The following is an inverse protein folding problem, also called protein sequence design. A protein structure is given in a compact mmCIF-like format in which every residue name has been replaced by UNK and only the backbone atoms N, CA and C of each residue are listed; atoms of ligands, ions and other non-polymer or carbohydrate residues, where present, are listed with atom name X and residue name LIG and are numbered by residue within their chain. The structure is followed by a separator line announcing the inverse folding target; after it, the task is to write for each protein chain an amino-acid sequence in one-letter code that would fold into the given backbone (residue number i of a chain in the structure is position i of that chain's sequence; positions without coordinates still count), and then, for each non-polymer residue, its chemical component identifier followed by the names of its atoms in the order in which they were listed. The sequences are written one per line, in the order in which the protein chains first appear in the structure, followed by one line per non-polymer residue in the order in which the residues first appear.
data_IF_208720512747
#
_entry.id   IF_208720512747
#
_cell.length_a   1.000
_cell.length_b   1.000
_cell.length_c   1.000
_cell.angle_alpha   90.00
_cell.angle_beta   90.00
_cell.angle_gamma   90.00
#
_symmetry.space_group_name_H-M   'P 1'
#
loop_
_entity.id
_entity.type
_entity.pdbx_description
1 polymer ?
#
# COMPACT_ATOMS: atom_id res chain seq x y z
N UNK A 1 -23.84 -17.27 -11.02
CA UNK A 1 -23.88 -18.67 -11.31
C UNK A 1 -22.95 -19.50 -12.99
N UNK A 2 -23.89 -19.56 -13.79
CA UNK A 2 -23.73 -19.94 -15.03
C UNK A 2 -22.37 -19.20 -15.77
N UNK A 3 -22.08 -18.18 -15.60
CA UNK A 3 -21.07 -17.55 -16.25
C UNK A 3 -19.76 -17.85 -15.25
N UNK A 4 -19.52 -17.93 -14.17
CA UNK A 4 -18.56 -18.46 -12.95
C UNK A 4 -18.75 -20.01 -13.28
N UNK A 5 -19.63 -20.57 -14.15
CA UNK A 5 -19.30 -21.76 -14.30
C UNK A 5 -18.78 -22.22 -16.06
N UNK A 6 -19.16 -21.08 -16.48
CA UNK A 6 -18.41 -21.06 -18.20
C UNK A 6 -16.94 -20.72 -17.80
N UNK A 7 -16.89 -19.70 -17.35
CA UNK A 7 -15.84 -18.91 -16.71
C UNK A 7 -14.39 -19.81 -16.46
N UNK A 8 -15.05 -21.04 -15.37
CA UNK A 8 -14.30 -22.07 -15.32
C UNK A 8 -14.10 -23.55 -15.85
N UNK A 9 -13.83 -23.38 -17.30
CA UNK A 9 -13.77 -24.64 -18.24
C UNK A 9 -14.59 -25.58 -17.83
N UNK A 10 -16.25 -25.03 -17.59
CA UNK A 10 -17.25 -25.67 -16.82
C UNK A 10 -17.83 -26.32 -18.12
N UNK A 11 -17.97 -26.24 -19.78
CA UNK A 11 -18.30 -26.58 -20.84
C UNK A 11 -17.08 -27.83 -21.05
N UNK A 12 -15.50 -27.55 -21.21
CA UNK A 12 -15.06 -28.44 -21.42
C UNK A 12 -15.16 -29.69 -20.87
N UNK A 13 -15.41 -29.45 -19.38
CA UNK A 13 -15.26 -30.58 -18.22
C UNK A 13 -16.49 -31.10 -18.73
N UNK A 14 -17.92 -30.80 -19.14
CA UNK A 14 -19.06 -31.07 -19.30
C UNK A 14 -18.88 -32.10 -20.40
N UNK A 15 -18.11 -31.45 -21.49
CA UNK A 15 -17.64 -32.20 -22.52
C UNK A 15 -17.00 -33.74 -22.96
N UNK A 16 -15.89 -33.36 -21.79
CA UNK A 16 -15.22 -34.41 -21.65
C UNK A 16 -15.96 -35.31 -20.72
N UNK A 17 -16.31 -35.61 -19.82
CA UNK A 17 -17.23 -36.14 -19.23
C UNK A 17 -18.28 -36.94 -19.87
N UNK A 18 -19.09 -36.14 -20.86
CA UNK A 18 -20.07 -36.79 -21.66
C UNK A 18 -19.41 -37.42 -22.26
N UNK A 19 -17.96 -37.45 -23.11
CA UNK A 19 -17.45 -38.39 -24.07
C UNK A 19 -16.92 -39.62 -23.07
N UNK A 20 -16.51 -39.58 -21.83
CA UNK A 20 -16.17 -40.40 -21.57
C UNK A 20 -17.47 -41.36 -20.92
N UNK A 21 -18.31 -40.98 -20.67
CA UNK A 21 -19.71 -41.58 -20.26
C UNK A 21 -20.16 -42.13 -21.34
N UNK A 22 -20.46 -41.95 -22.38
CA UNK A 22 -20.44 -42.78 -23.48
C UNK A 22 -19.86 -43.65 -23.99
N UNK A 23 -18.29 -43.53 -23.86
CA UNK A 23 -16.89 -44.70 -23.97
C UNK A 23 -17.69 -45.57 -23.02
N UNK A 24 -18.29 -45.20 -21.81
CA UNK A 24 -18.17 -45.95 -20.67
C UNK A 24 -19.89 -47.00 -21.47
N UNK A 25 -20.78 -46.45 -21.69
CA UNK A 25 -21.47 -47.29 -22.01
C UNK A 25 -21.40 -48.16 -23.44
N UNK A 26 -20.34 -47.93 -23.85
CA UNK A 26 -20.19 -48.22 -25.36
C UNK A 26 -19.49 -49.69 -24.60
N UNK A 27 -18.46 -49.94 -23.70
CA UNK A 27 -17.98 -50.56 -23.25
C UNK A 27 -18.88 -51.55 -22.31
N UNK A 28 -19.76 -50.95 -21.64
CA UNK A 28 -20.91 -51.96 -20.52
C UNK A 28 -21.62 -52.64 -21.47
N UNK A 29 -21.89 -52.16 -22.78
CA UNK A 29 -22.36 -52.43 -23.64
C UNK A 29 -21.58 -53.70 -24.79
N UNK A 30 -20.89 -54.24 -24.37
CA UNK A 30 -19.77 -55.29 -25.42
C UNK A 30 -20.45 -56.65 -24.44
N UNK A 31 -20.26 -57.90 -24.79
CA UNK A 31 -20.38 -58.83 -24.95
C UNK A 31 -19.15 -59.45 -23.55
N UNK A 32 -19.38 -60.21 -23.12
CA UNK A 32 -18.29 -60.52 -21.51
C UNK A 32 -16.47 -61.05 -22.38
N UNK A 33 -17.31 -61.61 -23.62
CA UNK A 33 -15.95 -62.39 -24.47
C UNK A 33 -14.99 -61.27 -25.17
N UNK A 34 -15.86 -60.39 -25.54
CA UNK A 34 -14.97 -59.18 -26.18
C UNK A 34 -14.29 -58.12 -25.59
N UNK A 35 -14.88 -58.40 -24.30
CA UNK A 35 -14.45 -57.04 -23.21
C UNK A 35 -13.11 -57.93 -22.73
N UNK A 36 -13.22 -59.17 -22.43
CA UNK A 36 -11.90 -59.89 -22.20
C UNK A 36 -10.85 -59.66 -23.14
N UNK A 37 -10.83 -60.04 -24.33
CA UNK A 37 -10.17 -60.22 -25.31
C UNK A 37 -9.55 -58.72 -25.26
N UNK A 38 -10.08 -57.20 -25.34
CA UNK A 38 -9.37 -56.19 -25.23
C UNK A 38 -9.22 -56.30 -23.80
N UNK A 39 -9.53 -56.23 -22.66
CA UNK A 39 -8.41 -56.27 -21.43
C UNK A 39 -7.21 -57.18 -21.49
N UNK A 40 -7.21 -58.24 -22.34
CA UNK A 40 -6.24 -59.08 -22.25
C UNK A 40 -4.90 -58.42 -23.26
N UNK A 41 -5.33 -57.83 -24.46
CA UNK A 41 -4.71 -57.28 -24.72
C UNK A 41 -3.73 -55.96 -25.04
N UNK A 42 -4.56 -55.48 -23.74
CA UNK A 42 -3.76 -54.42 -22.81
C UNK A 42 -3.32 -54.46 -21.76
N UNK A 43 -3.24 -55.72 -21.35
CA UNK A 43 -2.92 -56.70 -19.88
C UNK A 43 -3.10 -55.70 -18.69
N UNK A 44 -4.60 -55.61 -18.98
CA UNK A 44 -5.31 -55.39 -17.42
C UNK A 44 -6.11 -56.68 -17.20
N UNK A 45 -5.98 -56.71 -15.78
CA UNK A 45 -6.81 -57.72 -15.02
C UNK A 45 -8.06 -58.18 -15.23
N UNK A 46 -8.87 -58.91 -16.22
CA UNK A 46 -10.33 -58.92 -16.11
C UNK A 46 -11.01 -59.32 -14.93
N UNK A 47 -11.62 -58.97 -13.86
CA UNK A 47 -12.77 -59.25 -13.24
C UNK A 47 -14.02 -58.77 -13.75
N UNK A 48 -14.85 -59.05 -12.83
CA UNK A 48 -16.44 -58.12 -12.74
C UNK A 48 -16.61 -57.25 -14.28
N UNK A 49 -17.71 -57.76 -15.24
CA UNK A 49 -17.59 -56.92 -16.14
C UNK A 49 -17.67 -55.52 -16.08
N UNK A 50 -18.42 -54.90 -15.13
CA UNK A 50 -18.58 -53.25 -14.95
C UNK A 50 -17.11 -52.57 -14.37
N UNK A 51 -16.50 -53.05 -13.62
CA UNK A 51 -14.85 -53.01 -13.24
C UNK A 51 -13.95 -53.64 -13.99
N UNK A 52 -14.07 -54.30 -15.17
CA UNK A 52 -13.15 -54.29 -16.30
C UNK A 52 -13.30 -53.01 -16.82
N UNK A 53 -14.49 -52.84 -17.59
CA UNK A 53 -14.69 -51.25 -17.71
C UNK A 53 -14.25 -50.07 -17.78
N UNK A 54 -14.02 -49.37 -16.13
CA UNK A 54 -13.87 -48.74 -15.36
C UNK A 54 -12.51 -48.90 -15.47
N UNK A 55 -11.52 -49.84 -15.48
CA UNK A 55 -10.25 -50.27 -15.61
C UNK A 55 -9.50 -49.52 -16.96
N UNK A 56 -10.25 -50.51 -18.10
CA UNK A 56 -9.88 -50.24 -19.08
C UNK A 56 -10.01 -48.23 -19.63
N UNK A 57 -11.03 -47.45 -19.00
CA UNK A 57 -11.40 -45.96 -19.17
C UNK A 57 -9.92 -45.64 -18.76
N UNK A 58 -9.60 -45.94 -17.19
CA UNK A 58 -8.07 -45.62 -16.40
C UNK A 58 -6.69 -45.66 -17.20
N UNK A 59 -7.05 -46.87 -18.19
CA UNK A 59 -5.33 -47.21 -18.77
C UNK A 59 -5.34 -46.85 -20.01
N UNK A 60 -6.77 -46.65 -20.99
CA UNK A 60 -6.49 -45.60 -22.15
C UNK A 60 -6.40 -44.46 -21.55
N UNK A 61 -6.86 -43.75 -20.51
CA UNK A 61 -6.36 -41.69 -19.85
C UNK A 61 -5.06 -42.27 -19.36
N UNK A 62 -4.51 -42.73 -18.88
CA UNK A 62 -2.99 -42.89 -18.70
C UNK A 62 -2.41 -42.68 -19.87
N UNK A 63 -2.57 -43.83 -20.84
CA UNK A 63 -1.67 -44.19 -21.93
C UNK A 63 -1.66 -42.61 -23.00
N UNK A 64 -2.92 -41.70 -22.77
CA UNK A 64 -3.10 -40.60 -23.53
C UNK A 64 -2.69 -39.49 -22.64
N UNK A 65 -2.49 -39.55 -21.24
CA UNK A 65 -1.54 -38.82 -20.78
C UNK A 65 0.39 -38.85 -20.72
N UNK A 66 0.63 -39.81 -20.72
CA UNK A 66 2.14 -39.98 -21.42
C UNK A 66 2.11 -40.07 -22.61
N UNK A 67 1.66 -39.91 -23.66
CA UNK A 67 1.96 -39.34 -24.65
C UNK A 67 1.56 -37.92 -24.76
N UNK A 68 1.24 -37.48 -24.09
CA UNK A 68 0.66 -35.42 -23.86
C UNK A 68 2.32 -35.33 -23.11
N UNK A 69 2.08 -36.20 -21.74
CA UNK A 69 3.65 -35.69 -21.23
C UNK A 69 4.84 -35.41 -21.90
N UNK A 70 5.32 -37.08 -22.89
CA UNK A 70 5.99 -36.87 -23.93
C UNK A 70 6.52 -35.70 -25.02
N UNK A 71 5.19 -35.59 -25.65
CA UNK A 71 4.79 -34.33 -26.24
C UNK A 71 5.21 -32.87 -25.84
N UNK A 72 4.88 -32.73 -24.51
CA UNK A 72 5.29 -31.39 -23.97
C UNK A 72 6.73 -31.57 -23.56
N UNK A 73 7.38 -32.40 -22.68
CA UNK A 73 8.37 -32.90 -23.16
C UNK A 73 9.37 -32.13 -23.80
N UNK A 74 9.06 -32.68 -25.03
CA UNK A 74 9.90 -32.44 -26.17
C UNK A 74 9.54 -30.79 -26.97
N UNK A 75 8.12 -30.31 -26.73
CA UNK A 75 7.80 -28.86 -26.70
C UNK A 75 8.65 -28.00 -25.90
N UNK A 76 9.21 -28.27 -24.42
CA UNK A 76 9.97 -27.59 -23.84
C UNK A 76 11.61 -27.66 -24.06
N UNK A 77 11.68 -28.79 -24.63
CA UNK A 77 13.39 -28.80 -25.05
C UNK A 77 13.52 -27.88 -26.16
N UNK A 78 12.54 -27.86 -26.89
CA UNK A 78 12.84 -27.25 -28.54
C UNK A 78 12.36 -26.04 -28.15
N UNK A 79 11.40 -25.34 -27.14
CA UNK A 79 11.29 -24.20 -26.51
C UNK A 79 12.56 -23.71 -25.76
N UNK A 80 13.47 -24.37 -25.30
CA UNK A 80 15.14 -24.03 -24.67
C UNK A 80 15.77 -23.65 -25.86
N UNK A 81 15.80 -23.53 -27.13
CA UNK A 81 16.55 -23.40 -28.19
C UNK A 81 15.66 -22.34 -29.07
N UNK A 82 14.79 -21.92 -28.47
CA UNK A 82 14.25 -20.23 -28.96
C UNK A 82 13.81 -19.49 -28.15
N UNK A 83 13.68 -18.60 -28.89
CA UNK A 83 12.95 -17.01 -27.46
C UNK A 83 11.67 -17.22 -26.59
N UNK A 84 12.12 -16.72 -25.66
CA UNK A 84 10.99 -16.87 -24.18
C UNK A 84 10.37 -17.41 -24.86
N UNK A 85 9.61 -18.45 -24.07
CA UNK A 85 7.78 -18.90 -24.32
C UNK A 85 6.92 -17.47 -23.83
N UNK A 86 6.31 -17.68 -24.83
CA UNK A 86 4.86 -16.35 -24.24
C UNK A 86 4.41 -17.36 -23.09
N UNK A 87 3.62 -16.51 -22.44
CA UNK A 87 3.09 -16.91 -21.08
C UNK A 87 1.64 -17.96 -21.04
N UNK A 88 1.00 -17.91 -22.16
CA UNK A 88 0.67 -18.97 -22.78
C UNK A 88 0.79 -20.03 -22.86
N UNK A 89 1.99 -20.37 -23.40
CA UNK A 89 2.75 -21.56 -23.68
C UNK A 89 3.06 -21.69 -22.22
N UNK A 90 3.54 -20.90 -21.44
CA UNK A 90 4.33 -21.75 -20.20
C UNK A 90 3.09 -22.37 -19.28
N UNK A 91 1.93 -21.31 -19.45
CA UNK A 91 1.24 -21.94 -18.35
C UNK A 91 0.64 -23.54 -19.26
N UNK A 92 0.25 -23.34 -20.44
CA UNK A 92 -0.27 -24.84 -20.98
C UNK A 92 0.62 -25.98 -21.30
N UNK A 93 2.00 -25.39 -21.45
CA UNK A 93 3.08 -27.03 -20.95
C UNK A 93 2.97 -27.18 -19.55
N UNK A 94 3.03 -26.06 -18.60
CA UNK A 94 2.64 -26.52 -16.84
C UNK A 94 1.52 -27.05 -16.70
N UNK A 95 0.42 -27.33 -17.01
CA UNK A 95 -0.86 -28.15 -17.15
C UNK A 95 -0.88 -28.99 -17.73
N UNK A 96 0.45 -29.33 -18.88
CA UNK A 96 0.33 -30.87 -20.01
C UNK A 96 1.17 -31.69 -19.29
N UNK A 97 2.15 -31.49 -18.33
CA UNK A 97 3.36 -32.25 -18.02
C UNK A 97 2.70 -32.92 -16.85
N UNK A 98 1.68 -32.27 -15.85
CA UNK A 98 1.41 -32.85 -14.54
C UNK A 98 0.01 -33.21 -14.45
N UNK A 99 -0.80 -33.41 -15.73
CA UNK A 99 -2.37 -33.06 -16.26
C UNK A 99 -3.48 -32.70 -15.14
N UNK A 100 -3.18 -31.54 -15.09
CA UNK A 100 -3.59 -30.02 -14.07
C UNK A 100 -3.34 -30.43 -13.21
N UNK A 101 -2.57 -30.97 -12.48
CA UNK A 101 -1.42 -31.16 -11.03
C UNK A 101 -1.26 -30.02 -10.33
N UNK A 102 -0.57 -29.43 -11.08
CA UNK A 102 0.35 -28.03 -11.14
C UNK A 102 0.07 -26.90 -10.07
N UNK A 103 0.11 -26.63 -8.92
CA UNK A 103 -0.86 -25.56 -8.73
C UNK A 103 -0.19 -24.05 -8.76
N UNK A 104 -0.51 -23.02 -9.85
CA UNK A 104 -0.28 -22.50 -10.56
C UNK A 104 -0.72 -20.84 -9.42
N UNK A 105 -0.69 -21.08 -8.28
CA UNK A 105 -1.25 -20.27 -7.46
C UNK A 105 -0.23 -20.36 -5.99
N UNK A 106 0.66 -19.36 -5.80
CA UNK A 106 1.56 -19.02 -4.67
C UNK A 106 0.50 -17.96 -3.49
N UNK A 107 1.22 -18.40 -2.12
CA UNK A 107 0.73 -17.12 -1.63
C UNK A 107 1.80 -16.51 -0.90
N UNK A 108 2.20 -15.30 -0.81
CA UNK A 108 3.58 -14.87 -0.24
C UNK A 108 2.75 -13.99 1.25
N UNK A 109 3.57 -14.02 1.98
CA UNK A 109 3.32 -13.72 3.90
C UNK A 109 5.03 -12.86 3.69
N UNK A 110 4.16 -11.23 4.34
CA UNK A 110 5.28 -10.50 4.76
C UNK A 110 5.01 -10.25 6.47
N UNK A 111 5.85 -10.68 7.49
CA UNK A 111 5.56 -10.67 8.70
C UNK A 111 6.63 -9.71 9.32
N UNK A 112 6.31 -8.86 9.78
CA UNK A 112 7.61 -7.33 9.99
C UNK A 112 8.36 -7.95 11.22
N UNK A 113 9.94 -8.00 10.84
CA UNK A 113 10.51 -8.15 11.64
C UNK A 113 11.22 -7.47 12.47
N UNK A 114 10.47 -6.62 13.23
CA UNK A 114 11.15 -5.68 14.13
C UNK A 114 10.94 -6.42 15.72
N UNK A 115 11.82 -5.78 16.91
CA UNK A 115 11.27 -6.40 18.11
C UNK A 115 10.54 -5.08 18.22
N UNK A 116 9.22 -5.81 19.06
CA UNK A 116 8.71 -4.96 19.82
C UNK A 116 9.15 -3.64 20.78
N UNK A 117 8.92 -2.44 20.39
CA UNK A 117 8.92 -1.65 21.50
C UNK A 117 8.27 -2.71 23.06
N UNK A 118 8.53 -2.87 23.98
CA UNK A 118 7.55 -3.20 24.61
C UNK A 118 8.09 -2.99 26.15
N UNK A 119 7.47 -2.64 27.28
CA UNK A 119 7.64 -2.03 28.51
C UNK A 119 6.96 -3.23 29.72
N UNK A 120 8.53 -3.46 30.68
CA UNK A 120 7.93 -4.29 31.19
C UNK A 120 6.86 -4.48 32.53
N UNK A 121 6.64 -4.86 33.17
CA UNK A 121 5.32 -4.35 34.30
C UNK A 121 5.74 -3.34 35.20
N UNK A 122 7.25 -2.82 35.16
CA UNK A 122 7.53 -1.65 36.35
C UNK A 122 7.74 -0.45 35.32
N UNK A 123 7.77 -0.32 33.75
CA UNK A 123 7.59 0.56 32.87
C UNK A 123 9.06 0.35 32.47
N UNK A 124 9.66 -0.28 32.61
CA UNK A 124 11.36 -0.14 31.58
C UNK A 124 11.53 -0.59 30.68
N UNK A 125 11.56 -0.39 29.55
CA UNK A 125 11.88 -0.95 28.09
C UNK A 125 12.51 -1.99 28.15
N UNK A 126 11.65 -2.90 27.55
CA UNK A 126 12.21 -4.27 26.49
C UNK A 126 12.65 -4.17 25.86
N UNK A 127 13.42 -4.83 25.14
CA UNK A 127 13.87 -4.70 23.40
C UNK A 127 14.22 -3.62 22.90
N UNK A 128 14.17 -3.42 21.40
CA UNK A 128 14.46 -2.37 21.01
C UNK A 128 13.76 -1.00 20.81
N UNK A 129 13.93 -0.06 21.57
CA UNK A 129 13.70 1.75 21.30
C UNK A 129 12.60 1.89 20.33
N UNK A 130 12.88 1.27 19.62
CA UNK A 130 11.49 1.74 18.47
C UNK A 130 10.70 0.77 17.63
N UNK A 131 9.96 0.89 17.53
CA UNK A 131 8.86 0.26 16.61
C UNK A 131 9.45 -0.07 15.13
N UNK A 132 10.68 0.62 14.34
CA UNK A 132 10.90 0.00 13.65
C UNK A 132 12.36 -0.02 12.90
N UNK A 133 12.62 -0.55 12.47
CA UNK A 133 14.44 -0.54 12.05
C UNK A 133 15.15 0.21 11.17
N UNK A 134 14.77 1.74 10.84
CA UNK A 134 14.66 2.55 10.63
C UNK A 134 14.35 4.06 10.62
N UNK A 135 14.62 4.82 10.75
CA UNK A 135 14.66 6.53 10.71
C UNK A 135 14.34 6.87 9.45
N UNK A 136 13.38 8.17 9.09
CA UNK A 136 13.14 8.95 8.22
C UNK A 136 13.53 10.50 8.66
N UNK A 137 13.84 11.12 8.12
CA UNK A 137 14.92 12.47 8.13
C UNK A 137 14.65 13.34 7.19
N UNK A 138 14.48 14.37 7.64
CA UNK A 138 13.59 15.82 6.98
C UNK A 138 14.32 17.30 7.65
N UNK A 139 14.10 18.02 6.59
CA UNK A 139 14.59 19.65 7.31
C UNK A 139 13.60 20.67 5.97
N UNK A 140 12.99 21.72 6.77
CA UNK A 140 12.19 22.57 6.03
C UNK A 140 12.68 23.69 6.60
N UNK A 141 12.74 24.72 5.54
CA UNK A 141 12.71 26.00 6.09
C UNK A 141 11.53 26.92 5.80
N UNK A 142 11.32 28.13 6.67
CA UNK A 142 10.01 28.55 6.03
C UNK A 142 10.36 29.89 6.44
N UNK A 143 9.38 31.01 5.41
CA UNK A 143 9.11 32.32 5.57
C UNK A 143 7.93 32.99 5.80
N UNK A 144 7.98 33.65 6.38
CA UNK A 144 6.18 34.22 6.96
C UNK A 144 6.17 35.67 6.68
N UNK A 145 5.46 36.61 6.75
CA UNK A 145 4.97 37.80 6.61
C UNK A 145 3.84 37.60 7.85
N UNK A 146 3.80 38.66 8.67
CA UNK A 146 2.97 39.01 10.03
C UNK A 146 3.12 40.31 9.74
N UNK A 147 1.28 40.78 9.95
CA UNK A 147 0.22 42.05 10.19
C UNK A 147 0.45 41.99 11.73
N UNK A 148 0.96 42.84 12.20
CA UNK A 148 1.03 43.18 13.84
C UNK A 148 -0.30 43.76 14.14
N UNK A 149 -0.99 44.14 13.36
CA UNK A 149 -2.45 45.07 13.28
C UNK A 149 -3.38 43.80 13.91
N UNK A 150 -3.29 42.62 12.66
CA UNK A 150 -4.40 41.94 12.40
C UNK A 150 -3.79 40.49 13.35
N UNK A 151 -3.02 40.01 12.76
CA UNK A 151 -2.33 38.52 13.83
C UNK A 151 -2.41 38.00 12.47
N UNK A 152 -2.76 38.41 11.31
CA UNK A 152 -2.86 37.61 9.89
C UNK A 152 -1.38 37.12 9.29
N UNK A 153 -1.25 35.85 9.24
CA UNK A 153 -0.32 35.05 8.96
C UNK A 153 -0.04 34.73 7.19
N UNK A 154 0.58 34.84 6.60
CA UNK A 154 0.74 34.39 5.38
C UNK A 154 2.26 33.91 4.91
N UNK A 155 2.10 32.84 4.64
CA UNK A 155 3.68 31.82 4.45
C UNK A 155 4.04 32.17 3.00
N UNK A 156 5.06 33.09 2.84
CA UNK A 156 6.00 33.39 1.28
C UNK A 156 6.35 32.16 0.68
N UNK A 157 6.98 31.53 1.43
CA UNK A 157 7.80 30.41 0.86
C UNK A 157 8.11 29.21 2.29
N UNK A 158 8.34 28.05 1.47
CA UNK A 158 8.75 26.69 2.51
C UNK A 158 9.42 26.01 1.44
N UNK A 159 10.70 25.51 2.33
CA UNK A 159 11.41 24.65 1.31
C UNK A 159 12.06 23.48 1.98
N UNK A 160 10.92 22.06 1.47
CA UNK A 160 11.31 21.21 2.40
C UNK A 160 12.62 19.89 1.80
N UNK A 161 13.50 19.58 2.26
CA UNK A 161 14.46 18.37 1.88
C UNK A 161 13.82 16.95 2.67
N UNK A 162 13.38 15.83 2.11
CA UNK A 162 12.85 14.70 2.66
C UNK A 162 13.34 13.25 2.40
N UNK A 163 14.06 12.63 3.34
CA UNK A 163 14.27 11.68 3.15
C UNK A 163 13.27 9.79 3.13
N UNK A 164 13.24 9.59 1.72
CA UNK A 164 12.25 8.48 1.31
C UNK A 164 13.15 7.29 0.77
N UNK A 165 14.79 7.32 1.28
CA UNK A 165 15.62 6.42 0.93
C UNK A 165 15.33 6.25 -0.72
N UNK A 166 15.06 5.12 -1.36
CA UNK A 166 14.99 4.98 -2.83
C UNK A 166 13.30 5.38 -3.12
N UNK A 167 12.69 6.36 -3.15
CA UNK A 167 11.25 6.54 -4.13
C UNK A 167 11.09 5.25 -4.64
N UNK A 168 9.43 4.55 -4.73
CA UNK A 168 8.76 3.90 -5.29
C UNK A 168 8.10 4.62 -6.59
N UNK A 169 7.80 5.78 -6.32
CA UNK A 169 6.97 6.74 -6.76
C UNK A 169 7.23 8.07 -6.44
N UNK A 170 8.42 8.63 -7.38
CA UNK A 170 8.39 10.20 -6.40
C UNK A 170 7.13 11.28 -6.64
N UNK A 171 6.35 11.08 -7.64
CA UNK A 171 5.04 12.12 -7.87
C UNK A 171 4.02 11.56 -6.56
N UNK A 172 4.08 10.72 -6.39
CA UNK A 172 2.90 10.37 -5.14
C UNK A 172 3.91 10.62 -3.66
N UNK A 173 4.89 10.22 -3.61
CA UNK A 173 5.74 10.67 -2.08
C UNK A 173 6.16 12.10 -2.17
N UNK A 174 6.28 13.01 -3.44
CA UNK A 174 6.32 14.50 -3.23
C UNK A 174 4.76 14.26 -3.00
N UNK A 175 3.66 14.02 -3.37
CA UNK A 175 2.15 14.32 -2.99
C UNK A 175 2.06 14.06 -1.33
N UNK A 176 2.34 13.42 -1.04
CA UNK A 176 2.27 12.89 0.55
C UNK A 176 2.95 14.16 0.83
N UNK A 177 4.41 14.22 1.22
CA UNK A 177 4.83 15.62 2.05
C UNK A 177 4.47 16.77 1.94
N UNK A 178 3.70 17.10 0.64
CA UNK A 178 3.15 18.26 0.54
C UNK A 178 1.73 18.29 1.19
N UNK A 179 0.76 17.26 1.35
CA UNK A 179 -0.29 16.65 2.09
C UNK A 179 -0.33 16.92 3.46
N UNK A 180 1.09 16.33 3.54
CA UNK A 180 1.52 16.21 5.40
C UNK A 180 1.90 17.55 5.72
N UNK A 181 2.63 18.63 4.59
CA UNK A 181 3.27 19.86 5.01
C UNK A 181 1.61 20.71 5.68
N UNK A 182 0.85 20.15 4.30
CA UNK A 182 -0.46 21.60 4.17
C UNK A 182 -1.11 21.21 5.59
N UNK A 183 -1.68 19.63 6.36
CA UNK A 183 -2.12 19.55 7.03
C UNK A 183 -1.22 19.50 8.54
N UNK A 184 -0.09 19.75 8.77
CA UNK A 184 0.61 20.55 9.68
C UNK A 184 0.45 21.98 10.43
N UNK A 185 0.36 22.65 8.83
CA UNK A 185 0.24 24.16 8.69
C UNK A 185 -1.38 24.36 9.35
N UNK A 186 -2.37 23.21 8.65
CA UNK A 186 -3.53 23.57 9.23
C UNK A 186 -3.69 23.28 10.69
N UNK A 187 -3.28 22.50 11.75
CA UNK A 187 -2.88 21.93 12.68
C UNK A 187 -2.22 22.84 13.62
N UNK A 188 -1.81 23.56 13.17
CA UNK A 188 -0.61 24.58 14.31
C UNK A 188 -0.99 25.85 13.85
N UNK A 189 -1.74 26.31 12.72
CA UNK A 189 -1.28 27.33 12.32
C UNK A 189 -3.34 28.02 12.80
N UNK A 190 -4.14 27.05 12.23
CA UNK A 190 -5.66 27.49 12.00
C UNK A 190 -6.69 26.32 12.54
N UNK A 191 -6.29 25.24 12.59
CA UNK A 191 -7.69 24.11 13.33
C UNK A 191 -7.33 24.11 14.53
N UNK A 192 -8.91 25.19 15.42
CA UNK A 192 -9.18 25.14 16.93
C UNK A 192 -10.48 24.77 16.85
N UNK A 193 -10.26 22.90 17.86
CA UNK A 193 -11.48 22.57 18.26
C UNK A 193 -12.06 23.56 19.21
N UNK A 194 -13.17 24.18 19.20
CA UNK A 194 -14.11 24.47 20.26
C UNK A 194 -14.79 23.73 21.10
N UNK A 195 -14.64 24.13 22.45
CA UNK A 195 -15.14 23.38 23.59
C UNK A 195 -16.34 24.72 24.30
N UNK A 196 -17.51 23.78 24.45
CA UNK A 196 -18.06 24.85 25.68
C UNK A 196 -17.83 24.72 27.88
N UNK A 197 -18.23 25.28 28.16
CA UNK A 197 -18.15 24.74 29.60
C UNK A 197 -18.63 23.73 30.11
N UNK A 198 -19.35 23.20 29.58
CA UNK A 198 -19.42 21.74 29.53
C UNK A 198 -19.28 20.73 28.67
N UNK A 199 -17.91 20.70 28.13
CA UNK A 199 -16.91 20.13 27.27
C UNK A 199 -18.32 19.17 26.16
N UNK A 200 -18.94 20.14 25.59
CA UNK A 200 -19.87 20.05 24.50
C UNK A 200 -18.63 20.53 23.67
N UNK A 201 -18.28 19.96 22.39
CA UNK A 201 -17.67 20.02 21.25
C UNK A 201 -18.60 21.00 20.14
N UNK A 202 -18.60 22.22 19.96
CA UNK A 202 -18.74 22.96 19.20
C UNK A 202 -18.26 23.27 17.70
N UNK A 203 -17.50 22.60 16.97
CA UNK A 203 -16.89 22.85 16.01
C UNK A 203 -17.68 21.29 15.43
N UNK A 204 -18.76 21.62 15.25
CA UNK A 204 -19.45 20.71 14.85
C UNK A 204 -19.59 20.68 12.83
N UNK A 205 -19.06 21.34 12.00
CA UNK A 205 -18.68 21.54 10.73
C UNK A 205 -17.73 22.75 10.38
N UNK A 206 -17.71 22.89 9.09
CA UNK A 206 -16.78 23.62 8.76
C UNK A 206 -16.88 25.03 8.29
N UNK A 207 -17.78 25.27 9.15
CA UNK A 207 -18.23 26.70 9.59
C UNK A 207 -17.52 26.86 10.73
N UNK A 208 -17.02 26.37 11.79
CA UNK A 208 -16.69 26.51 13.11
C UNK A 208 -15.50 25.95 12.87
N UNK A 209 -14.86 24.95 12.63
CA UNK A 209 -13.71 23.95 11.93
C UNK A 209 -12.91 24.81 10.68
N UNK A 210 -12.34 25.17 10.53
CA UNK A 210 -11.39 25.87 9.61
C UNK A 210 -10.02 25.09 9.13
N UNK A 211 -10.40 23.78 8.52
CA UNK A 211 -9.33 23.63 7.48
C UNK A 211 -8.46 24.24 6.52
N UNK A 212 -7.01 24.26 6.53
CA UNK A 212 -6.53 25.16 5.87
C UNK A 212 -6.79 25.46 4.42
N UNK A 213 -6.85 26.52 4.02
CA UNK A 213 -7.66 26.68 2.59
C UNK A 213 -6.04 27.20 1.39
N UNK A 214 -6.32 26.87 0.15
CA UNK A 214 -5.62 27.38 -0.82
C UNK A 214 -4.71 28.63 -0.46
N UNK A 215 -5.40 29.86 -0.16
CA UNK A 215 -4.46 31.11 0.39
C UNK A 215 -3.42 30.75 1.57
N UNK A 216 -3.80 30.00 2.05
CA UNK A 216 -3.11 29.60 3.62
C UNK A 216 -1.99 29.15 3.06
N UNK A 217 -1.96 28.32 2.17
CA UNK A 217 -0.89 27.45 1.41
C UNK A 217 0.77 28.49 1.32
N UNK A 218 1.77 27.44 1.93
CA UNK A 218 2.70 28.76 0.81
C UNK A 218 3.00 29.31 -0.45
N UNK A 219 3.35 30.46 -0.49
CA UNK A 219 3.17 30.75 -2.11
C UNK A 219 4.30 30.22 -2.83
N UNK A 220 5.24 29.65 -2.15
CA UNK A 220 6.18 28.91 -2.97
C UNK A 220 6.72 27.85 -1.86
N UNK A 221 6.13 26.43 -2.67
CA UNK A 221 6.36 25.33 -1.79
C UNK A 221 7.04 24.39 -2.65
N UNK A 222 8.57 24.40 -2.35
CA UNK A 222 9.54 23.55 -3.00
C UNK A 222 9.62 22.31 -1.96
N UNK A 223 9.87 20.95 -2.86
CA UNK A 223 9.55 19.79 -2.50
C UNK A 223 11.05 19.38 -2.87
N UNK A 224 11.99 18.50 -2.22
CA UNK A 224 13.10 17.92 -2.21
C UNK A 224 13.26 16.33 -1.58
N UNK A 225 13.41 15.48 -2.04
CA UNK A 225 13.80 13.73 -2.21
C UNK A 225 15.26 13.98 -1.56
N UNK A 226 15.77 13.63 -0.78
CA UNK A 226 17.03 13.16 -0.32
C UNK A 226 17.53 12.21 -0.93
N UNK A 227 18.66 12.72 -2.18
CA UNK A 227 19.02 11.58 -3.52
C UNK A 227 20.15 10.52 -2.88
N UNK A 228 20.42 9.72 -3.53
CA UNK A 228 21.41 8.34 -3.21
C UNK A 228 21.89 7.80 -1.49
N UNK A 229 19.96 7.85 -1.28
CA UNK A 229 20.32 7.24 0.47
C UNK A 229 19.68 5.79 0.31
N UNK A 230 19.49 4.43 -0.50
CA UNK A 230 18.93 3.46 -0.74
C UNK A 230 18.77 2.82 1.05
N UNK A 231 17.53 2.61 1.33
CA UNK A 231 17.37 1.80 2.28
C UNK A 231 17.33 0.12 2.15
N UNK A 232 18.40 -0.23 2.10
CA UNK A 232 18.50 -1.95 2.32
C UNK A 232 17.70 -3.22 2.24
N UNK A 233 17.07 -2.57 3.90
CA UNK A 233 16.07 -3.63 4.41
C UNK A 233 14.29 -3.19 3.86
N UNK A 234 14.46 -1.66 3.16
CA UNK A 234 12.96 -1.81 2.77
C UNK A 234 12.79 -2.40 1.22
N UNK A 235 11.69 -2.44 1.06
CA UNK A 235 11.14 -2.71 -0.02
C UNK A 235 11.98 -2.24 -1.40
N UNK A 236 12.20 -2.56 -2.31
CA UNK A 236 12.97 -1.53 -3.67
C UNK A 236 14.07 -0.83 -2.81
N UNK A 237 14.72 -1.01 -1.27
CA UNK A 237 15.45 0.55 -0.98
C UNK A 237 14.39 1.47 -0.49
N UNK A 238 12.86 1.51 -0.37
CA UNK A 238 11.95 2.45 0.18
C UNK A 238 12.22 3.19 2.02
N UNK A 239 11.50 3.97 1.95
CA UNK A 239 11.32 4.93 3.28
C UNK A 239 9.62 5.36 3.09
N UNK A 240 8.96 5.02 4.27
CA UNK A 240 8.09 5.76 4.56
C UNK A 240 7.47 6.99 4.20
N UNK A 241 6.78 7.43 3.97
CA UNK A 241 6.31 9.34 3.94
C UNK A 241 5.47 9.66 3.91
N UNK A 242 3.92 9.06 4.70
CA UNK A 242 2.93 9.54 4.76
C UNK A 242 2.89 10.82 6.25
N UNK A 243 3.14 10.36 7.23
CA UNK A 243 3.06 10.85 8.36
C UNK A 243 4.36 11.62 8.80
N UNK A 244 5.32 11.21 8.28
CA UNK A 244 6.42 12.07 9.51
C UNK A 244 7.07 13.87 8.07
N UNK A 245 6.72 13.87 7.26
CA UNK A 245 6.88 15.53 6.97
C UNK A 245 5.95 16.31 7.45
N UNK A 246 4.36 15.94 8.05
CA UNK A 246 3.82 16.97 9.08
C UNK A 246 4.52 17.44 10.40
N UNK A 247 5.74 16.73 10.86
CA UNK A 247 6.59 17.53 11.81
C UNK A 247 7.43 19.04 11.06
N UNK A 248 7.54 18.97 9.93
CA UNK A 248 8.28 19.66 9.04
C UNK A 248 7.64 21.23 8.97
N UNK A 249 6.52 20.65 9.23
CA UNK A 249 5.77 22.36 9.29
C UNK A 249 5.28 23.00 10.11
N UNK A 250 6.58 22.64 11.08
CA UNK A 250 7.02 23.44 12.59
C UNK A 250 7.59 24.43 11.98
N UNK A 251 8.57 24.41 11.07
CA UNK A 251 9.30 25.30 10.83
C UNK A 251 8.21 27.11 10.26
N UNK A 252 7.38 26.68 10.13
CA UNK A 252 6.10 28.21 9.92
C UNK A 252 6.05 28.30 11.40
N UNK A 253 5.57 27.58 12.33
CA UNK A 253 5.67 28.03 13.89
C UNK A 253 6.69 29.02 14.43
N UNK A 254 7.60 28.69 13.85
CA UNK A 254 9.29 28.88 14.11
C UNK A 254 9.48 30.25 13.50
N UNK A 255 8.99 30.18 11.93
CA UNK A 255 8.96 31.69 11.77
C UNK A 255 8.47 32.49 12.15
N UNK A 256 7.35 32.27 12.37
CA UNK A 256 6.12 33.19 13.10
C UNK A 256 6.49 33.92 14.23
N UNK A 257 7.04 33.17 15.32
CA UNK A 257 8.06 32.97 16.93
C UNK A 257 8.75 34.11 16.07
N UNK A 258 9.48 34.29 15.46
CA UNK A 258 10.54 34.66 15.16
C UNK A 258 9.91 36.22 14.73
N UNK A 259 9.25 36.14 13.65
CA UNK A 259 8.02 37.35 13.35
C UNK A 259 7.69 38.42 14.81
N UNK A 260 6.95 37.73 15.57
CA UNK A 260 6.24 37.82 16.87
C UNK A 260 7.45 38.75 17.82
N UNK A 261 8.65 38.01 18.06
CA UNK A 261 9.87 38.27 18.13
C UNK A 261 10.68 39.87 17.89
N UNK A 262 10.32 40.05 16.51
CA UNK A 262 10.89 40.90 15.66
C UNK A 262 9.71 42.23 16.30
N UNK A 263 8.62 42.02 16.33
CA UNK A 263 7.57 43.07 16.08
C UNK A 263 7.36 43.72 18.17
N UNK A 264 7.64 42.67 18.92
CA UNK A 264 7.85 42.67 20.09
C UNK A 264 9.42 43.47 20.49
N UNK A 265 10.27 43.16 19.78
CA UNK A 265 11.43 44.60 20.09
C UNK A 265 11.20 45.57 19.70
N UNK A 266 10.90 45.66 18.75
CA UNK A 266 10.03 46.71 18.03
C UNK A 266 9.62 48.04 18.75
N UNK A 267 8.54 47.03 19.51
CA UNK A 267 7.49 47.91 20.40
C UNK A 267 7.91 48.50 21.93
N UNK A 268 9.46 47.58 21.87
CA UNK A 268 10.46 47.63 23.34
C UNK A 268 9.22 46.72 24.66
N UNK A 269 8.41 46.05 23.77
CA UNK A 269 8.04 44.81 24.93
C UNK A 269 9.07 43.40 25.22
N UNK A 270 8.81 42.84 26.01
CA UNK A 270 9.66 41.58 26.80
C UNK A 270 9.37 40.51 25.53
N UNK A 271 11.17 40.48 25.45
CA UNK A 271 11.48 38.86 24.54
C UNK A 271 11.21 37.71 25.03
N UNK A 272 10.65 37.14 26.11
CA UNK A 272 9.84 36.15 26.42
C UNK A 272 8.42 36.32 26.14
N UNK A 273 7.55 35.51 26.05
CA UNK A 273 6.43 35.22 25.41
C UNK A 273 5.79 33.93 25.21
N UNK A 274 4.27 33.76 25.73
CA UNK A 274 3.57 32.38 25.73
C UNK A 274 3.12 32.37 23.90
N UNK A 275 2.85 31.39 23.11
CA UNK A 275 2.05 31.85 22.44
C UNK A 275 1.80 30.32 22.17
N UNK A 276 0.39 30.33 22.46
CA UNK A 276 -0.80 29.06 22.52
C UNK A 276 -0.67 28.24 20.84
N UNK A 277 -1.15 26.88 21.02
CA UNK A 277 -1.49 25.79 19.57
C UNK A 277 -2.44 25.74 19.86
N UNK A 278 -3.39 25.70 18.68
CA UNK A 278 -3.08 26.89 17.64
C UNK A 278 -2.84 28.22 17.82
N UNK A 279 -1.94 28.60 16.81
CA UNK A 279 -1.54 29.79 16.50
C UNK A 279 -2.69 30.61 15.95
N UNK A 280 -3.78 30.64 16.17
CA UNK A 280 -4.66 31.33 15.60
C UNK A 280 -4.25 33.03 15.44
N UNK A 281 -4.93 33.75 14.59
CA UNK A 281 -4.87 35.33 14.48
C UNK A 281 -4.97 36.11 15.52
N UNK A 282 -5.79 35.71 16.34
CA UNK A 282 -6.15 36.18 17.67
C UNK A 282 -5.04 36.22 18.66
N UNK A 283 -4.62 34.78 18.65
CA UNK A 283 -3.48 34.18 19.76
C UNK A 283 -2.02 35.24 19.47
N UNK A 284 -1.69 35.37 17.70
CA UNK A 284 -0.86 35.82 17.56
C UNK A 284 -0.45 36.88 17.95
N UNK A 285 -1.76 38.01 17.48
CA UNK A 285 -1.79 39.35 17.60
C UNK A 285 -1.27 39.80 19.01
N UNK A 286 -1.99 39.18 20.28
CA UNK A 286 -2.06 38.99 21.69
C UNK A 286 -0.74 39.37 21.66
N UNK A 287 0.01 38.25 21.25
CA UNK A 287 1.68 37.59 21.60
C UNK A 287 2.30 38.94 21.11
N UNK A 288 1.56 39.93 19.88
CA UNK A 288 2.89 40.79 19.36
C UNK A 288 3.21 41.94 20.39
N UNK A 289 1.98 41.68 22.05
CA UNK A 289 2.40 42.81 22.54
C UNK A 289 1.66 44.44 22.49
N UNK A 290 1.10 44.76 21.12
CA UNK A 290 0.73 46.16 21.46
C UNK A 290 -0.57 46.16 21.66
N UNK A 291 -0.81 47.67 22.43
CA UNK A 291 -2.07 47.83 22.79
C UNK A 291 -3.49 48.12 21.66
N UNK A 292 -4.46 47.96 21.80
CA UNK A 292 -5.79 48.38 20.81
C UNK A 292 -5.76 49.87 21.63
N UNK A 293 -5.85 50.48 22.85
CA UNK A 293 -6.11 51.76 22.85
C UNK A 293 -4.58 52.84 22.11
N UNK A 294 -3.50 52.20 21.48
CA UNK A 294 -2.66 52.94 20.65
C UNK A 294 -2.92 53.31 19.42
N UNK A 295 -3.92 52.70 18.62
CA UNK A 295 -4.39 53.14 17.46
C UNK A 295 -5.74 53.54 17.46
N UNK A 296 -6.75 53.44 18.19
CA UNK A 296 -7.99 54.27 18.02
C UNK A 296 -7.47 55.85 18.35
N UNK A 297 -7.90 56.46 17.19
CA UNK A 297 -7.52 57.97 16.58
C UNK A 297 -9.23 58.99 17.28
#
# INVERSE_FOLDING_TARGET
LLKRWLDNDGIARAIQQQQKDKRRQELLGMDSASLRETCQGLGVDPFVHEVAADRLLWHEAAKLAEGREKKAKEAIEDASKGGEPTWFEAVSAANAILGHQEKLSATGIFAPTGGKYATDVEGNPIGKPFHGDYFTFGAACSEVELDVLTGETQVLRSDVLYDVGQSLNPGIDIAQIEGAFAWGIGYYMYEEPLWDGQGIDRTQGVWEYKPPLASEMPRELAVELLRDNPFPQGVLGSKAVGEPPFMLSYSVLGAVKKAIGAARKDAGAPAAFSLPMPCTVDAVQRACGWKSTEFAC
#
